data_IF_987766580644
#
_entry.id   IF_987766580644
#
_cell.length_a   1.000
_cell.length_b   1.000
_cell.length_c   1.000
_cell.angle_alpha   90.00
_cell.angle_beta   90.00
_cell.angle_gamma   90.00
#
_symmetry.space_group_name_H-M   'P 1'
#
loop_
_entity.id
_entity.type
_entity.pdbx_description
1 polymer ?
#
# COMPACT_ATOMS: atom_id res chain seq x y z
N UNK A 1 5.04 -22.96 -6.15
CA UNK A 1 5.41 -21.53 -5.84
C UNK A 1 6.92 -21.59 -5.23
N UNK A 2 8.29 -20.73 -5.47
CA UNK A 2 8.68 -20.59 -4.40
C UNK A 2 8.40 -19.52 -3.34
N UNK A 3 8.92 -19.92 -2.27
CA UNK A 3 9.00 -19.22 -1.17
C UNK A 3 10.38 -18.43 -1.15
N UNK A 4 10.36 -17.23 -1.63
CA UNK A 4 11.31 -16.43 -1.15
C UNK A 4 11.43 -16.59 -0.09
N UNK A 5 12.50 -17.11 0.90
CA UNK A 5 12.79 -17.39 2.35
C UNK A 5 14.30 -18.06 2.83
N UNK A 6 15.18 -17.96 3.70
CA UNK A 6 15.67 -18.86 4.34
C UNK A 6 15.24 -19.84 5.48
N UNK A 7 15.63 -21.25 5.38
CA UNK A 7 15.48 -21.90 6.15
C UNK A 7 15.51 -21.67 7.40
N UNK A 8 14.51 -21.53 8.93
CA UNK A 8 14.84 -21.21 9.90
C UNK A 8 14.75 -22.52 10.92
N UNK A 9 14.84 -22.43 12.27
CA UNK A 9 14.93 -22.92 13.14
C UNK A 9 14.25 -23.17 13.49
N UNK A 10 12.59 -24.20 13.87
CA UNK A 10 11.86 -24.23 14.19
C UNK A 10 11.66 -24.33 16.05
N UNK A 11 13.00 -23.98 16.47
CA UNK A 11 12.99 -24.56 18.31
C UNK A 11 13.81 -22.67 18.46
N UNK A 12 14.19 -22.23 17.74
CA UNK A 12 15.05 -21.36 17.68
C UNK A 12 14.18 -19.32 17.08
N UNK A 13 13.53 -19.87 16.33
CA UNK A 13 13.52 -18.84 15.09
C UNK A 13 14.43 -18.36 14.50
N UNK A 14 15.87 -18.74 14.81
CA UNK A 14 17.05 -18.03 13.82
C UNK A 14 16.78 -18.72 12.68
N UNK A 15 17.64 -18.14 11.74
CA UNK A 15 18.04 -18.72 10.18
C UNK A 15 19.04 -20.35 10.62
N UNK A 16 18.55 -20.69 9.88
CA UNK A 16 19.52 -21.65 9.66
C UNK A 16 20.92 -21.50 9.21
N UNK A 17 22.18 -21.43 9.08
CA UNK A 17 23.46 -20.92 8.70
C UNK A 17 23.86 -22.24 7.82
N UNK A 18 24.75 -21.76 6.83
CA UNK A 18 25.37 -23.19 6.23
C UNK A 18 26.84 -23.13 6.95
N UNK A 19 27.85 -24.17 6.37
CA UNK A 19 29.10 -24.35 7.00
C UNK A 19 29.66 -23.31 6.72
N UNK A 20 29.50 -22.03 5.98
CA UNK A 20 29.85 -20.89 5.64
C UNK A 20 29.55 -19.58 6.75
N UNK A 21 28.61 -20.36 7.43
CA UNK A 21 27.78 -19.03 8.04
C UNK A 21 27.29 -17.79 7.69
N UNK A 22 26.24 -18.27 6.37
CA UNK A 22 25.85 -18.02 5.66
C UNK A 22 24.16 -18.14 6.08
N UNK A 23 23.18 -17.46 6.06
CA UNK A 23 21.69 -17.85 5.47
C UNK A 23 21.11 -18.66 4.32
N UNK A 24 21.04 -20.23 4.88
CA UNK A 24 20.78 -21.43 3.63
C UNK A 24 18.90 -21.28 3.27
N UNK A 25 19.17 -20.46 1.95
CA UNK A 25 18.17 -19.66 0.70
C UNK A 25 16.95 -21.10 1.09
N UNK A 26 16.01 -21.07 1.23
CA UNK A 26 14.72 -21.78 0.70
C UNK A 26 15.01 -21.95 -0.80
N UNK A 27 15.09 -23.26 -0.96
CA UNK A 27 15.08 -23.97 -2.26
C UNK A 27 13.62 -24.61 -2.57
N UNK A 28 13.16 -25.48 -1.46
CA UNK A 28 12.23 -26.33 -1.44
C UNK A 28 10.31 -26.11 -2.58
N UNK A 29 10.20 -26.48 -3.23
CA UNK A 29 9.23 -26.20 -3.98
C UNK A 29 7.93 -26.88 -3.11
N UNK A 30 7.02 -25.80 -2.96
CA UNK A 30 5.52 -25.95 -2.49
C UNK A 30 4.78 -26.14 -3.42
N UNK A 31 3.62 -27.04 -3.30
CA UNK A 31 2.39 -27.21 -4.04
C UNK A 31 1.35 -25.84 -4.15
N UNK A 32 0.88 -25.10 -4.76
CA UNK A 32 -0.23 -24.37 -4.27
C UNK A 32 -0.93 -24.82 -3.35
N UNK A 33 -1.76 -25.98 -3.74
CA UNK A 33 -2.44 -27.02 -2.57
C UNK A 33 -2.04 -26.58 -1.47
N UNK A 34 -0.74 -27.21 -1.10
CA UNK A 34 -0.31 -27.51 0.28
C UNK A 34 -0.06 -25.94 0.97
N UNK A 35 0.29 -25.05 0.16
CA UNK A 35 0.11 -23.47 0.86
C UNK A 35 -0.96 -22.79 0.65
N UNK A 36 -2.27 -23.50 0.51
CA UNK A 36 -3.35 -22.87 0.72
C UNK A 36 -3.84 -23.96 1.67
N UNK A 37 -4.48 -25.50 1.81
CA UNK A 37 -5.09 -26.20 1.97
C UNK A 37 -4.27 -27.27 3.22
N UNK A 38 -2.97 -27.06 3.58
CA UNK A 38 -2.27 -27.98 4.60
C UNK A 38 -2.37 -27.31 6.17
N UNK A 39 -3.15 -27.93 7.27
CA UNK A 39 -3.08 -27.89 8.46
C UNK A 39 -1.31 -27.55 9.33
N UNK A 40 -0.61 -27.90 8.27
CA UNK A 40 0.81 -28.18 9.29
C UNK A 40 1.80 -27.18 8.20
N UNK A 41 1.37 -25.66 7.72
CA UNK A 41 2.31 -25.06 7.07
C UNK A 41 1.77 -24.52 5.76
N UNK A 42 0.30 -24.45 5.87
CA UNK A 42 -0.12 -23.90 4.21
C UNK A 42 -0.85 -21.96 4.96
N UNK A 43 0.12 -21.18 4.40
CA UNK A 43 -0.32 -19.57 4.68
C UNK A 43 -1.55 -19.46 4.96
N UNK A 44 -2.70 -20.07 4.68
CA UNK A 44 -3.89 -19.37 5.00
C UNK A 44 -5.39 -20.55 5.61
N UNK A 45 -4.41 -21.55 6.20
CA UNK A 45 -5.32 -22.28 7.11
C UNK A 45 -5.25 -22.19 8.60
N UNK A 46 -6.25 -22.77 9.32
CA UNK A 46 -6.49 -22.49 11.04
C UNK A 46 -4.91 -22.87 11.47
N UNK A 47 -4.00 -22.17 12.11
CA UNK A 47 -2.81 -22.39 12.51
C UNK A 47 -1.53 -22.74 11.20
N UNK A 48 -1.81 -22.02 10.20
CA UNK A 48 -0.69 -21.79 9.66
C UNK A 48 0.63 -20.53 10.05
N UNK A 49 1.85 -20.21 9.29
CA UNK A 49 2.93 -19.04 10.12
C UNK A 49 2.11 -17.96 9.38
N UNK A 50 2.01 -16.88 10.11
CA UNK A 50 1.50 -15.74 10.06
C UNK A 50 2.58 -15.21 9.10
N UNK A 51 3.87 -15.16 8.89
CA UNK A 51 4.69 -14.57 8.75
C UNK A 51 4.43 -14.73 6.80
N UNK A 52 3.64 -15.69 6.46
CA UNK A 52 3.42 -15.44 4.73
C UNK A 52 2.21 -14.22 4.17
N UNK A 53 1.43 -13.54 5.78
CA UNK A 53 0.89 -12.66 5.52
C UNK A 53 1.44 -11.15 5.97
N UNK A 54 2.98 -11.14 6.27
CA UNK A 54 3.52 -10.13 6.46
C UNK A 54 4.37 -9.77 5.30
N UNK A 55 3.67 -8.29 4.53
CA UNK A 55 4.35 -7.69 3.74
C UNK A 55 5.40 -6.19 4.68
N UNK A 56 6.24 -6.00 3.54
CA UNK A 56 6.92 -4.73 3.53
C UNK A 56 6.07 -3.67 3.19
N UNK A 57 5.09 -2.67 4.00
CA UNK A 57 4.23 -1.51 3.69
C UNK A 57 5.36 -0.61 2.27
N UNK A 58 6.41 -0.57 2.66
CA UNK A 58 7.21 0.68 1.31
C UNK A 58 6.65 1.04 0.53
N UNK A 59 5.73 2.03 0.52
CA UNK A 59 5.20 2.75 -0.50
C UNK A 59 5.42 3.82 -1.01
N UNK A 60 5.40 4.32 -2.54
CA UNK A 60 4.99 5.52 -3.67
C UNK A 60 3.96 6.17 -3.40
N UNK A 61 4.25 7.23 -3.33
CA UNK A 61 2.58 7.83 -3.64
C UNK A 61 2.61 8.65 -4.42
N UNK A 62 1.82 9.71 -5.28
CA UNK A 62 1.40 10.77 -5.34
C UNK A 62 0.05 10.93 -4.52
N UNK A 63 0.50 11.70 -3.40
CA UNK A 63 -0.36 12.01 -2.79
C UNK A 63 -1.56 13.24 -3.22
N UNK A 64 -0.88 14.07 -3.84
CA UNK A 64 -2.13 15.53 -4.25
C UNK A 64 -0.94 16.57 -5.77
N UNK A 65 -1.97 16.86 -6.06
CA UNK A 65 -1.51 17.82 -7.24
C UNK A 65 -2.72 18.91 -7.23
N UNK A 66 -2.11 20.12 -7.12
CA UNK A 66 -3.22 21.11 -7.10
C UNK A 66 -2.76 22.11 -8.33
N UNK A 67 -3.46 22.30 -9.40
CA UNK A 67 -3.35 23.61 -10.32
C UNK A 67 -4.52 24.44 -10.16
N UNK A 68 -3.96 25.87 -10.08
CA UNK A 68 -4.75 26.50 -9.46
C UNK A 68 -4.25 28.30 -10.71
N UNK A 69 -5.26 28.74 -11.21
CA UNK A 69 -4.93 29.67 -12.39
C UNK A 69 -6.47 31.10 -11.73
N UNK A 70 -5.19 32.06 -11.65
CA UNK A 70 -5.87 33.38 -11.18
C UNK A 70 -6.32 33.90 -12.23
N UNK A 71 -7.79 34.02 -12.60
CA UNK A 71 -8.15 35.04 -13.33
C UNK A 71 -7.38 36.89 -14.05
N UNK A 72 -6.70 37.09 -15.15
CA UNK A 72 -6.04 38.46 -14.92
C UNK A 72 -7.39 39.44 -14.71
N UNK A 73 -6.90 40.20 -14.04
CA UNK A 73 -8.12 41.21 -13.72
C UNK A 73 -8.49 42.66 -15.10
N UNK A 74 -7.93 42.09 -16.09
CA UNK A 74 -8.22 42.83 -17.34
C UNK A 74 -9.66 42.08 -17.60
N UNK A 75 -10.03 40.98 -17.24
CA UNK A 75 -11.05 39.70 -17.82
C UNK A 75 -12.45 40.63 -16.66
N UNK A 76 -11.82 40.81 -15.82
CA UNK A 76 -12.35 41.12 -14.54
C UNK A 76 -13.32 42.48 -14.42
N UNK A 77 -12.89 43.34 -15.49
CA UNK A 77 -12.82 44.71 -15.48
C UNK A 77 -14.53 45.21 -15.41
N UNK A 78 -15.54 44.25 -15.84
CA UNK A 78 -16.58 44.68 -16.23
C UNK A 78 -17.19 43.43 -15.49
N UNK A 79 -17.06 43.20 -14.38
CA UNK A 79 -17.49 42.12 -13.40
C UNK A 79 -17.53 42.47 -11.93
N UNK A 80 -18.37 42.32 -10.75
CA UNK A 80 -18.31 42.98 -9.60
C UNK A 80 -17.38 42.19 -8.58
N UNK A 81 -16.37 41.79 -9.61
CA UNK A 81 -15.47 40.64 -8.85
C UNK A 81 -14.06 41.30 -8.89
N UNK A 82 -13.50 41.52 -7.61
CA UNK A 82 -11.76 41.83 -7.72
C UNK A 82 -10.51 40.62 -8.03
N UNK A 83 -11.53 39.61 -8.03
CA UNK A 83 -10.18 38.59 -8.39
C UNK A 83 -11.16 37.30 -7.92
N UNK A 84 -10.72 36.46 -9.12
CA UNK A 84 -11.47 34.96 -9.17
C UNK A 84 -9.92 34.11 -9.45
N UNK A 85 -10.31 33.32 -8.82
CA UNK A 85 -9.35 31.98 -8.87
C UNK A 85 -10.03 30.70 -8.92
N UNK A 86 -9.39 29.88 -10.25
CA UNK A 86 -9.85 28.63 -10.11
C UNK A 86 -8.66 27.61 -9.98
N UNK A 87 -9.38 26.37 -9.28
CA UNK A 87 -8.31 25.39 -8.84
C UNK A 87 -9.06 24.35 -9.12
N UNK A 88 -8.02 23.16 -9.76
CA UNK A 88 -8.29 21.71 -9.64
C UNK A 88 -7.01 21.03 -8.81
N UNK A 89 -7.73 19.84 -8.05
CA UNK A 89 -7.05 19.44 -7.18
C UNK A 89 -7.17 17.86 -7.50
N UNK A 90 -6.22 16.89 -7.62
CA UNK A 90 -6.62 15.49 -7.53
C UNK A 90 -5.69 14.93 -5.56
N UNK A 91 -6.31 13.95 -5.90
CA UNK A 91 -6.04 13.77 -4.27
C UNK A 91 -5.62 11.80 -4.54
N UNK A 92 -4.74 11.78 -3.94
CA UNK A 92 -4.39 9.58 -3.88
C UNK A 92 -4.53 9.29 -6.03
N UNK A 93 -4.05 9.81 -6.82
CA UNK A 93 -3.79 10.00 -8.05
C UNK A 93 -3.18 8.87 -8.00
N UNK A 94 -1.89 7.97 -7.58
CA UNK A 94 -1.15 6.89 -8.03
C UNK A 94 -0.40 6.83 -6.50
N UNK A 95 -0.44 4.96 -7.16
CA UNK A 95 0.51 4.58 -5.45
C UNK A 95 1.11 3.24 -5.85
N UNK A 96 2.42 2.85 -5.36
CA UNK A 96 3.26 1.92 -6.08
C UNK A 96 3.74 1.53 -4.31
N UNK A 97 3.01 -0.14 -4.05
CA UNK A 97 3.75 -0.70 -2.50
C UNK A 97 5.02 -1.65 -3.51
N UNK A 98 6.18 -1.48 -3.06
CA UNK A 98 7.45 -1.63 -3.65
C UNK A 98 7.54 -3.54 -3.56
N UNK A 99 7.14 -3.64 -2.09
CA UNK A 99 7.41 -4.62 -1.76
C UNK A 99 6.32 -5.64 -1.74
N UNK A 100 4.91 -5.47 -2.22
CA UNK A 100 4.00 -6.29 -2.10
C UNK A 100 4.21 -7.49 -3.13
N UNK A 101 3.33 -8.26 -3.01
CA UNK A 101 3.34 -9.32 -4.56
C UNK A 101 2.51 -8.82 -5.48
N UNK A 102 3.57 -9.04 -6.77
CA UNK A 102 2.93 -8.30 -8.05
C UNK A 102 1.19 -8.75 -8.25
N UNK A 103 0.53 -7.80 -8.70
CA UNK A 103 -0.56 -8.20 -9.19
C UNK A 103 -1.73 -8.10 -8.13
N UNK A 104 -1.41 -7.96 -6.52
CA UNK A 104 -2.15 -8.02 -6.02
C UNK A 104 -2.85 -6.37 -5.44
N UNK A 105 -2.36 -5.52 -6.27
CA UNK A 105 -3.15 -4.37 -6.05
C UNK A 105 -3.79 -3.60 -4.97
N UNK A 106 -3.00 -3.96 -3.83
CA UNK A 106 -3.36 -3.50 -2.63
C UNK A 106 -2.29 -2.19 -2.17
N UNK A 107 -3.56 -1.47 -1.71
CA UNK A 107 -3.01 0.12 -1.03
C UNK A 107 -2.60 -0.07 0.61
N UNK A 108 -1.21 -0.20 0.84
CA UNK A 108 -0.72 -0.60 2.57
C UNK A 108 -1.10 0.76 3.38
N UNK A 109 -1.44 1.99 2.63
CA UNK A 109 -1.88 3.27 3.63
C UNK A 109 -3.78 2.81 4.51
N UNK A 110 -4.17 1.69 3.72
CA UNK A 110 -5.33 1.53 4.55
C UNK A 110 -5.30 1.18 5.40
N UNK A 111 -6.23 1.09 6.47
CA UNK A 111 -6.55 -0.04 7.45
C UNK A 111 -8.22 -0.22 8.10
N UNK A 112 -8.16 -1.25 8.50
CA UNK A 112 -9.65 -1.70 9.12
C UNK A 112 -9.86 -0.87 10.35
N UNK A 113 -8.72 -0.79 10.95
CA UNK A 113 -8.80 -0.43 12.59
C UNK A 113 -8.85 1.12 12.62
N UNK A 114 -8.38 1.99 11.47
CA UNK A 114 -8.49 3.23 11.25
C UNK A 114 -7.16 3.96 12.21
N UNK A 115 -7.08 4.75 12.88
CA UNK A 115 -6.23 5.65 13.44
C UNK A 115 -6.45 4.66 15.15
N UNK A 116 -5.46 3.84 15.07
CA UNK A 116 -5.36 3.30 16.96
C UNK A 116 -4.05 2.40 16.72
N UNK A 117 -3.47 2.32 18.01
CA UNK A 117 -2.03 1.77 17.65
C UNK A 117 -1.92 0.62 17.29
N UNK A 118 -3.61 0.14 16.69
CA UNK A 118 -3.40 -1.29 15.82
C UNK A 118 -2.57 -0.48 14.46
N UNK A 119 -1.75 -0.78 14.65
CA UNK A 119 -0.98 0.09 12.76
C UNK A 119 -0.37 -1.39 11.97
N UNK A 120 -0.49 -1.37 10.83
CA UNK A 120 0.13 -2.80 10.77
C UNK A 120 -0.59 -4.13 10.18
N UNK A 121 -2.04 -3.84 10.69
CA UNK A 121 -2.98 -4.65 10.25
C UNK A 121 -4.09 -4.47 8.93
N UNK A 122 -4.48 -5.21 8.13
CA UNK A 122 -5.30 -5.23 7.39
C UNK A 122 -6.46 -6.53 7.14
N UNK A 123 -8.11 -7.10 7.17
CA UNK A 123 -8.60 -7.36 7.36
C UNK A 123 -9.64 -7.45 6.33
N UNK A 124 -9.72 -6.94 5.91
CA UNK A 124 -10.71 -6.23 4.47
C UNK A 124 -11.49 -4.95 4.17
N UNK A 125 -10.43 -4.22 4.62
CA UNK A 125 -11.15 -2.45 4.16
C UNK A 125 -10.91 -2.40 3.08
N UNK A 126 -12.36 -1.22 3.02
CA UNK A 126 -12.68 -0.76 1.22
C UNK A 126 -11.53 -0.23 0.55
N UNK A 127 -11.20 -0.54 -0.76
CA UNK A 127 -10.11 -0.26 -1.71
C UNK A 127 -10.31 1.82 -1.22
N UNK A 128 -8.58 1.68 -1.46
CA UNK A 128 -8.53 3.03 -1.60
C UNK A 128 -8.74 4.10 -2.70
N UNK A 129 -9.62 5.53 -2.70
CA UNK A 129 -10.15 6.06 -3.69
C UNK A 129 -9.11 7.21 -4.01
N UNK A 130 -9.34 7.04 -5.40
CA UNK A 130 -8.66 8.25 -6.42
C UNK A 130 -9.59 9.12 -6.38
N UNK A 131 -9.20 10.53 -5.76
CA UNK A 131 -10.53 11.86 -5.78
C UNK A 131 -10.31 13.25 -6.63
N UNK A 132 -10.87 13.68 -7.09
CA UNK A 132 -10.35 14.83 -7.79
C UNK A 132 -11.73 15.91 -7.19
N UNK A 133 -11.14 17.34 -7.39
CA UNK A 133 -11.88 18.45 -7.05
C UNK A 133 -11.38 19.35 -7.62
N UNK A 134 -13.00 20.13 -7.91
CA UNK A 134 -12.85 21.50 -8.90
C UNK A 134 -13.22 22.17 -7.66
N UNK A 135 -12.60 23.65 -7.76
CA UNK A 135 -12.72 24.82 -6.57
C UNK A 135 -12.96 25.99 -7.39
N UNK A 136 -13.88 27.28 -6.92
CA UNK A 136 -13.39 28.84 -7.56
C UNK A 136 -14.11 29.68 -6.39
N UNK A 137 -13.10 30.30 -6.49
CA UNK A 137 -13.46 31.22 -4.97
C UNK A 137 -13.21 32.93 -5.74
N UNK A 138 -14.33 33.41 -5.56
CA UNK A 138 -14.74 34.70 -6.09
C UNK A 138 -14.61 35.85 -4.64
N UNK A 139 -13.66 37.03 -5.11
CA UNK A 139 -13.55 37.90 -4.41
C UNK A 139 -14.23 39.12 -4.88
N UNK A 140 -15.04 40.19 -3.45
CA UNK A 140 -15.72 41.09 -4.44
C UNK A 140 -14.82 42.44 -3.95
#
# INVERSE_FOLDING_TARGET
MFVYSVYGNPNTYQPILGADGKTVPNTTQVMVNDVYFQSSGGSFATNAPDEFSVFDATTIRLREISLSYNLPKSFLTKSPFSAINISLTGRNLFYKAVNFPPNSNFDPEISTYGTNNASGFEFSSAPSTRRFGLSAKFTF
#
